data_IF_822107647584
#
_entry.id   IF_822107647584
#
_cell.length_a   1.000
_cell.length_b   1.000
_cell.length_c   1.000
_cell.angle_alpha   90.00
_cell.angle_beta   90.00
_cell.angle_gamma   90.00
#
_symmetry.space_group_name_H-M   'P 1'
#
loop_
_entity.id
_entity.type
_entity.pdbx_description
1 polymer ?
#
# COMPACT_ATOMS: atom_id res chain seq x y z
N UNK A 1 -40.47 -6.22 -31.49
CA UNK A 1 -40.33 -5.90 -29.68
C UNK A 1 -39.58 -7.51 -29.40
N UNK A 2 -40.29 -8.31 -29.15
CA UNK A 2 -40.32 -9.61 -28.72
C UNK A 2 -37.88 -10.14 -29.35
N UNK A 3 -37.34 -9.59 -30.11
CA UNK A 3 -36.20 -10.19 -30.61
C UNK A 3 -35.24 -8.76 -30.25
N UNK A 4 -35.80 -7.73 -29.45
CA UNK A 4 -34.59 -7.14 -29.48
C UNK A 4 -34.71 -7.18 -27.77
N UNK A 5 -35.73 -7.37 -27.04
CA UNK A 5 -36.18 -7.77 -25.29
C UNK A 5 -34.47 -8.78 -25.30
N UNK A 6 -34.92 -10.12 -26.17
CA UNK A 6 -33.50 -11.08 -25.85
C UNK A 6 -32.15 -10.24 -26.11
N UNK A 7 -31.75 -9.43 -26.83
CA UNK A 7 -30.84 -9.02 -27.61
C UNK A 7 -30.60 -8.16 -25.90
N UNK A 8 -31.10 -7.32 -25.52
CA UNK A 8 -30.89 -6.55 -24.18
C UNK A 8 -30.65 -7.71 -22.95
N UNK A 9 -31.48 -8.60 -22.78
CA UNK A 9 -30.77 -9.37 -21.64
C UNK A 9 -29.63 -10.38 -22.02
N UNK A 10 -29.77 -10.36 -23.17
CA UNK A 10 -27.38 -11.14 -23.47
C UNK A 10 -26.89 -10.15 -23.53
N UNK A 11 -27.40 -8.84 -23.58
CA UNK A 11 -26.48 -7.96 -23.17
C UNK A 11 -26.21 -7.83 -21.69
N UNK A 12 -27.05 -7.76 -20.92
CA UNK A 12 -27.18 -7.12 -19.49
C UNK A 12 -26.58 -8.74 -18.62
N UNK A 13 -26.65 -9.79 -19.06
CA UNK A 13 -26.25 -11.18 -18.59
C UNK A 13 -24.35 -10.99 -18.90
N UNK A 14 -24.41 -10.52 -20.34
CA UNK A 14 -22.51 -10.53 -20.26
C UNK A 14 -22.36 -9.35 -19.44
N UNK A 15 -22.72 -8.03 -19.17
CA UNK A 15 -21.75 -7.25 -18.18
C UNK A 15 -22.07 -8.06 -17.05
N UNK A 16 -22.59 -8.82 -15.97
CA UNK A 16 -22.39 -9.49 -14.88
C UNK A 16 -21.30 -10.49 -14.80
N UNK A 17 -20.90 -10.79 -15.67
CA UNK A 17 -19.64 -11.94 -15.67
C UNK A 17 -18.30 -11.24 -15.44
N UNK A 18 -18.21 -9.95 -16.30
CA UNK A 18 -16.55 -9.00 -15.53
C UNK A 18 -16.46 -8.52 -14.12
N UNK A 19 -16.29 -9.67 -13.45
CA UNK A 19 -16.02 -9.51 -11.86
C UNK A 19 -14.60 -9.55 -12.04
N UNK A 20 -14.02 -8.18 -11.57
CA UNK A 20 -12.51 -8.46 -11.12
C UNK A 20 -12.36 -9.09 -10.35
N UNK A 21 -11.35 -10.05 -10.15
CA UNK A 21 -10.73 -10.68 -9.09
C UNK A 21 -10.55 -9.93 -8.05
N UNK A 22 -11.15 -10.66 -7.01
CA UNK A 22 -11.81 -9.83 -5.59
C UNK A 22 -10.23 -9.43 -4.97
N UNK A 23 -9.65 -8.36 -5.10
CA UNK A 23 -8.56 -7.81 -3.93
C UNK A 23 -9.18 -8.24 -2.27
N UNK A 24 -8.00 -9.10 -1.56
CA UNK A 24 -8.30 -9.17 -0.42
C UNK A 24 -7.86 -8.54 0.26
N UNK A 25 -7.16 -7.23 0.05
CA UNK A 25 -7.26 -6.54 0.61
C UNK A 25 -7.82 -5.94 2.05
N UNK A 26 -9.46 -5.89 1.74
CA UNK A 26 -10.42 -5.63 2.44
C UNK A 26 -10.14 -6.44 3.89
N UNK A 27 -10.87 -7.42 3.55
CA UNK A 27 -10.69 -8.84 4.20
C UNK A 27 -9.76 -9.38 5.20
N UNK A 28 -8.59 -9.04 4.55
CA UNK A 28 -7.17 -9.78 5.62
C UNK A 28 -7.26 -8.30 6.65
N UNK A 29 -7.47 -7.06 6.17
CA UNK A 29 -7.50 -6.02 7.03
C UNK A 29 -8.22 -5.86 8.30
N UNK A 30 -9.88 -6.37 7.76
CA UNK A 30 -10.64 -6.81 8.96
C UNK A 30 -10.63 -7.70 9.79
N UNK A 31 -10.05 -8.85 8.92
CA UNK A 31 -9.59 -10.01 9.51
C UNK A 31 -8.47 -9.85 10.64
N UNK A 32 -7.31 -8.84 10.51
CA UNK A 32 -6.57 -8.25 11.41
C UNK A 32 -7.01 -7.24 12.54
N UNK A 33 -8.22 -6.33 12.09
CA UNK A 33 -8.64 -5.60 13.11
C UNK A 33 -9.14 -6.40 14.10
N UNK A 34 -10.04 -7.65 13.78
CA UNK A 34 -10.70 -8.74 14.78
C UNK A 34 -9.76 -9.09 16.01
N UNK A 35 -8.20 -9.40 15.66
CA UNK A 35 -7.50 -9.88 15.97
C UNK A 35 -6.38 -8.91 16.94
N UNK A 36 -6.55 -7.74 16.79
CA UNK A 36 -5.84 -6.52 17.33
C UNK A 36 -6.74 -6.42 18.48
N UNK A 37 -8.26 -6.44 18.01
CA UNK A 37 -9.10 -5.68 18.94
C UNK A 37 -9.58 -6.54 20.32
N UNK A 38 -9.24 -7.85 19.96
CA UNK A 38 -9.03 -9.27 20.68
C UNK A 38 -8.15 -8.70 22.07
N UNK A 39 -7.09 -8.34 21.83
CA UNK A 39 -6.08 -7.84 22.20
C UNK A 39 -6.43 -6.30 23.13
N UNK A 40 -7.33 -5.77 23.30
CA UNK A 40 -7.27 -4.22 22.71
C UNK A 40 -6.36 -3.22 22.37
N UNK A 41 -5.86 -3.93 21.33
CA UNK A 41 -5.00 -3.27 20.15
C UNK A 41 -5.95 -1.97 19.53
N UNK A 42 -5.94 -0.47 19.88
CA UNK A 42 -6.23 0.01 18.94
C UNK A 42 -5.60 0.90 18.14
N UNK A 43 -4.26 0.93 17.91
CA UNK A 43 -3.24 1.73 17.57
C UNK A 43 -2.46 0.62 16.39
N UNK A 44 -2.76 0.97 15.16
CA UNK A 44 -2.20 0.23 14.17
C UNK A 44 -1.94 1.02 12.72
N UNK A 45 -1.39 0.35 12.02
CA UNK A 45 -0.76 0.46 10.00
C UNK A 45 -0.79 -0.49 9.70
N UNK A 46 -1.29 -0.61 8.08
CA UNK A 46 -1.07 -1.46 7.79
C UNK A 46 -0.24 -0.55 6.12
N UNK A 47 0.51 -1.15 5.59
CA UNK A 47 1.10 -0.74 4.15
C UNK A 47 0.90 -1.85 3.36
N UNK A 48 0.65 -1.18 1.99
CA UNK A 48 0.71 -2.15 1.27
C UNK A 48 1.25 -1.75 0.20
N UNK A 49 2.17 -3.07 -0.54
CA UNK A 49 3.02 -2.77 -1.44
C UNK A 49 2.83 -3.65 -3.15
N UNK A 50 2.43 -3.13 -3.90
CA UNK A 50 1.96 -3.22 -5.42
C UNK A 50 2.46 -2.80 -6.16
N UNK A 51 2.86 -3.82 -7.23
CA UNK A 51 3.10 -2.51 -8.73
C UNK A 51 2.39 -3.61 -9.59
N UNK A 52 1.62 -2.74 -10.53
CA UNK A 52 0.94 -3.28 -11.39
C UNK A 52 1.45 -3.40 -12.72
N UNK A 53 1.17 -4.36 -13.07
CA UNK A 53 1.54 -5.32 -14.61
C UNK A 53 2.86 -5.98 -14.64
N UNK A 54 3.52 -6.54 -13.43
CA UNK A 54 4.44 -7.26 -13.31
C UNK A 54 3.63 -8.65 -12.65
N UNK A 55 4.12 -9.48 -13.20
CA UNK A 55 4.26 -10.95 -13.06
C UNK A 55 5.18 -11.58 -11.96
N UNK A 56 4.17 -11.97 -11.32
CA UNK A 56 5.03 -12.70 -9.54
C UNK A 56 5.25 -13.77 -10.49
N UNK A 57 6.51 -14.56 -10.15
CA UNK A 57 6.93 -16.13 -10.86
C UNK A 57 7.67 -16.30 -9.07
N UNK A 58 6.50 -17.21 -8.80
CA UNK A 58 6.78 -18.02 -7.45
C UNK A 58 8.15 -18.82 -7.60
N UNK A 59 8.72 -18.89 -6.19
CA UNK A 59 9.80 -20.41 -6.41
C UNK A 59 8.68 -21.41 -5.74
N UNK A 60 8.76 -22.42 -6.44
CA UNK A 60 8.01 -23.77 -6.37
C UNK A 60 8.57 -24.52 -4.89
N UNK A 61 9.74 -23.89 -4.67
CA UNK A 61 10.79 -24.77 -3.27
C UNK A 61 10.59 -23.97 -1.92
N UNK A 62 9.85 -22.44 -2.37
CA UNK A 62 9.64 -21.87 -0.82
C UNK A 62 8.43 -22.78 -0.41
N UNK A 63 8.45 -22.67 1.18
CA UNK A 63 7.37 -23.29 1.85
C UNK A 63 6.54 -22.44 2.08
N UNK A 64 6.58 -21.20 1.55
CA UNK A 64 5.17 -19.68 1.79
C UNK A 64 4.52 -19.89 0.73
N UNK A 65 4.86 -20.79 -0.25
CA UNK A 65 4.44 -20.58 -2.13
C UNK A 65 3.05 -20.37 -1.95
N UNK A 66 2.85 -18.85 -2.59
CA UNK A 66 1.51 -18.72 -2.79
C UNK A 66 1.20 -18.19 -4.52
N UNK A 67 0.18 -19.09 -4.82
CA UNK A 67 -0.06 -18.56 -6.58
C UNK A 67 -0.90 -17.66 -6.78
N UNK A 68 -1.00 -16.61 -6.48
CA UNK A 68 -1.42 -15.41 -6.72
C UNK A 68 -2.77 -15.19 -7.64
N UNK A 69 -3.72 -15.29 -7.29
CA UNK A 69 -4.86 -15.36 -8.97
C UNK A 69 -5.44 -13.71 -9.13
N UNK A 70 -4.33 -12.79 -9.58
CA UNK A 70 -4.24 -11.57 -10.08
C UNK A 70 -2.53 -10.62 -9.92
N UNK A 71 -2.37 -9.17 -9.45
CA UNK A 71 -1.58 -8.38 -9.49
C UNK A 71 -1.23 -9.58 -7.89
N UNK A 72 0.27 -9.17 -7.90
CA UNK A 72 0.57 -9.78 -7.04
C UNK A 72 0.99 -8.61 -5.73
N UNK A 73 0.89 -8.66 -4.18
CA UNK A 73 1.25 -7.84 -3.85
C UNK A 73 1.42 -8.48 -2.13
N UNK A 74 2.10 -7.30 -1.28
CA UNK A 74 2.48 -7.79 -0.51
C UNK A 74 1.98 -6.56 1.02
N UNK A 75 1.34 -6.96 2.36
CA UNK A 75 1.11 -5.80 3.18
C UNK A 75 1.81 -6.46 4.35
N UNK A 76 1.95 -5.12 5.18
CA UNK A 76 2.66 -5.43 6.18
C UNK A 76 1.57 -4.20 7.36
N UNK A 77 1.22 -4.90 8.63
CA UNK A 77 0.70 -4.59 9.33
C UNK A 77 1.48 -3.79 10.93
N UNK A 78 1.79 -3.32 11.30
CA UNK A 78 2.21 -2.88 12.33
C UNK A 78 1.70 -2.10 13.71
N UNK A 79 2.38 -2.61 14.87
CA UNK A 79 1.53 -2.26 15.96
C UNK A 79 2.20 -2.51 16.94
N UNK A 80 1.83 -1.99 18.40
CA UNK A 80 2.21 -1.75 19.43
C UNK A 80 1.66 -2.73 20.64
N UNK A 81 2.35 -3.59 20.97
CA UNK A 81 1.72 -4.55 22.79
C UNK A 81 2.85 -4.46 23.40
N UNK A 82 2.52 -3.46 24.69
CA UNK A 82 3.01 -3.15 25.94
C UNK A 82 4.22 -2.64 25.38
N UNK A 83 5.83 -3.35 25.59
CA UNK A 83 6.74 -2.43 25.04
C UNK A 83 7.23 -2.97 23.82
N UNK A 84 6.42 -3.40 22.92
CA UNK A 84 7.28 -3.95 22.06
C UNK A 84 6.54 -3.42 20.66
N UNK A 85 7.06 -3.60 19.32
CA UNK A 85 6.34 -3.20 18.60
C UNK A 85 6.57 -4.80 17.90
N UNK A 86 5.30 -4.66 17.23
CA UNK A 86 5.26 -6.06 16.26
C UNK A 86 4.85 -5.69 14.58
N UNK A 87 5.28 -6.69 14.03
CA UNK A 87 4.72 -6.63 12.77
C UNK A 87 4.49 -8.00 12.02
N UNK A 88 3.68 -7.72 11.03
CA UNK A 88 2.52 -8.96 10.41
C UNK A 88 2.61 -9.16 8.64
N UNK A 89 2.82 -9.68 8.58
CA UNK A 89 3.04 -9.64 7.04
C UNK A 89 2.17 -10.07 6.34
N UNK A 90 1.29 -10.15 5.36
CA UNK A 90 0.48 -10.61 4.39
C UNK A 90 0.54 -10.40 3.13
N UNK A 91 0.23 -11.73 2.11
CA UNK A 91 0.11 -11.90 0.61
C UNK A 91 -1.41 -11.94 0.01
N UNK A 92 -1.69 -12.01 -1.06
CA UNK A 92 -2.60 -12.38 -1.87
C UNK A 92 -3.18 -13.79 -1.29
N UNK A 93 -2.71 -14.73 -0.63
CA UNK A 93 -3.12 -16.21 -0.01
C UNK A 93 -3.23 -15.91 1.64
N UNK A 94 -2.82 -14.89 2.08
CA UNK A 94 -3.10 -14.79 3.39
C UNK A 94 -1.75 -14.32 4.31
N UNK A 95 -2.35 -14.53 5.70
CA UNK A 95 -1.09 -13.70 6.88
C UNK A 95 -0.16 -14.92 6.74
N UNK A 96 0.92 -14.17 7.49
CA UNK A 96 2.00 -14.99 8.41
C UNK A 96 2.21 -14.89 9.50
N UNK A 97 3.29 -15.37 10.57
CA UNK A 97 3.08 -15.42 11.70
C UNK A 97 3.69 -13.81 12.17
N UNK A 98 2.84 -13.58 13.08
CA UNK A 98 3.85 -11.89 13.85
C UNK A 98 4.75 -12.08 14.18
N UNK A 99 5.81 -10.96 14.16
CA UNK A 99 7.13 -11.05 14.13
C UNK A 99 7.65 -9.82 15.40
N UNK A 100 7.78 -10.29 16.48
CA UNK A 100 8.25 -8.80 17.43
C UNK A 100 9.93 -8.15 16.84
N UNK A 101 9.54 -7.09 16.75
CA UNK A 101 10.42 -5.58 16.80
C UNK A 101 11.48 -5.16 17.88
N UNK A 102 12.59 -5.67 17.54
CA UNK A 102 13.69 -5.89 18.86
C UNK A 102 14.02 -3.97 18.66
N UNK A 103 13.63 -3.27 19.22
CA UNK A 103 14.04 -1.64 19.77
C UNK A 103 13.65 -0.78 18.44
N UNK A 104 12.44 -1.28 17.57
CA UNK A 104 12.06 -0.36 16.90
C UNK A 104 11.22 0.62 17.32
N UNK A 105 11.13 1.88 17.00
CA UNK A 105 10.34 3.50 16.90
C UNK A 105 9.51 3.51 16.31
N UNK A 106 8.67 2.53 15.23
CA UNK A 106 7.84 3.10 14.31
C UNK A 106 6.71 3.25 14.79
N UNK A 107 5.95 2.85 15.92
CA UNK A 107 4.77 3.15 16.48
C UNK A 107 4.62 4.38 16.81
N UNK A 108 5.93 4.73 17.57
CA UNK A 108 6.13 6.33 18.44
C UNK A 108 6.34 6.87 17.12
N UNK A 109 7.43 6.68 16.27
CA UNK A 109 7.03 7.74 14.78
C UNK A 109 5.88 7.90 13.93
N UNK A 110 5.23 6.85 14.13
CA UNK A 110 3.33 6.48 13.23
C UNK A 110 2.76 7.68 14.30
N UNK A 111 2.49 7.29 15.90
CA UNK A 111 1.69 7.82 16.58
C UNK A 111 1.97 9.37 16.83
N UNK A 112 3.62 9.47 16.56
CA UNK A 112 3.72 11.08 16.77
C UNK A 112 3.47 12.26 15.59
N UNK A 113 3.16 11.50 14.72
CA UNK A 113 3.01 12.16 13.61
C UNK A 113 1.63 12.35 12.44
N UNK A 114 0.48 11.62 13.38
CA UNK A 114 -0.72 11.31 12.79
C UNK A 114 -1.35 12.49 11.79
N UNK A 115 -1.02 13.40 12.55
CA UNK A 115 -1.80 14.68 12.00
C UNK A 115 -0.43 14.82 10.18
N UNK A 116 0.39 14.78 10.35
CA UNK A 116 1.25 14.57 9.02
C UNK A 116 1.00 14.02 8.15
N UNK A 117 0.55 12.64 8.71
CA UNK A 117 0.50 11.26 8.13
C UNK A 117 -0.89 11.61 7.51
N UNK A 118 -1.93 11.95 7.76
CA UNK A 118 -3.22 12.22 7.13
C UNK A 118 -3.57 13.40 6.45
N UNK A 119 -2.32 14.21 6.13
CA UNK A 119 -2.76 15.18 5.63
C UNK A 119 -1.77 15.18 4.61
N UNK A 120 -0.17 14.74 4.42
CA UNK A 120 1.14 14.70 3.63
C UNK A 120 0.24 14.38 2.30
N UNK A 121 0.68 14.82 1.19
CA UNK A 121 0.53 14.56 -0.09
C UNK A 121 1.99 14.55 -0.86
N UNK A 122 1.78 13.23 -1.20
CA UNK A 122 3.18 13.35 -2.61
C UNK A 122 2.65 13.88 -4.05
N UNK A 123 3.26 14.92 -4.05
CA UNK A 123 2.59 15.70 -5.31
C UNK A 123 3.70 15.13 -6.38
N UNK A 124 2.85 14.84 -7.55
CA UNK A 124 3.18 14.63 -8.58
C UNK A 124 4.39 15.12 -9.19
N UNK A 125 5.55 13.62 -10.14
CA UNK A 125 6.69 14.27 -10.71
C UNK A 125 6.87 15.37 -11.96
N UNK A 126 7.19 16.72 -11.37
CA UNK A 126 6.81 18.02 -12.21
C UNK A 126 8.36 18.41 -12.80
N UNK A 127 7.85 18.74 -13.56
CA UNK A 127 8.87 18.89 -15.05
C UNK A 127 9.22 20.38 -14.68
N UNK A 128 8.24 20.94 -14.92
CA UNK A 128 8.32 22.31 -14.92
C UNK A 128 7.37 23.26 -14.43
N UNK A 129 7.56 24.56 -13.23
CA UNK A 129 6.24 24.97 -13.25
C UNK A 129 4.80 25.30 -13.44
N UNK A 130 3.84 25.42 -12.66
CA UNK A 130 2.29 25.73 -13.57
C UNK A 130 2.30 26.88 -14.03
N UNK A 131 1.98 26.69 -15.40
CA UNK A 131 1.79 27.80 -16.31
C UNK A 131 0.34 28.34 -16.44
N UNK A 132 0.04 29.72 -16.09
CA UNK A 132 -1.59 29.98 -16.23
C UNK A 132 -1.61 30.80 -18.05
N UNK A 133 -2.50 30.18 -18.71
CA UNK A 133 -3.22 30.78 -20.09
C UNK A 133 -4.69 31.08 -19.72
N UNK A 134 -4.75 32.04 -20.46
CA UNK A 134 -6.74 31.92 -20.48
C UNK A 134 -7.35 31.71 -19.70
N UNK A 135 -6.85 31.65 -18.30
CA UNK A 135 -7.20 31.61 -16.85
C UNK A 135 -6.90 30.04 -16.68
N UNK A 136 -6.63 29.21 -16.86
CA UNK A 136 -6.53 28.05 -16.76
C UNK A 136 -4.80 27.16 -16.55
N UNK A 137 -4.89 26.47 -15.45
CA UNK A 137 -3.52 26.12 -15.11
C UNK A 137 -2.80 24.65 -15.69
N UNK A 138 -1.58 25.23 -16.89
CA UNK A 138 -1.16 24.06 -16.90
C UNK A 138 -0.32 23.53 -16.24
N UNK A 139 -0.25 22.09 -16.01
CA UNK A 139 0.72 21.27 -15.16
C UNK A 139 2.17 20.46 -16.63
N UNK A 140 2.69 20.83 -15.89
CA UNK A 140 3.83 19.88 -16.72
C UNK A 140 4.80 18.60 -15.90
N UNK A 141 3.63 17.22 -15.77
CA UNK A 141 4.14 16.85 -14.59
C UNK A 141 4.89 15.07 -15.56
N UNK A 142 5.29 14.65 -15.22
CA UNK A 142 5.95 13.51 -15.96
C UNK A 142 4.75 11.99 -14.76
N UNK A 143 4.40 10.44 -15.78
CA UNK A 143 3.72 9.57 -15.36
C UNK A 143 5.10 8.41 -15.75
N UNK A 144 5.31 7.52 -14.96
CA UNK A 144 5.61 6.39 -15.75
C UNK A 144 4.32 5.09 -15.23
N UNK A 145 4.55 4.18 -16.46
CA UNK A 145 2.87 3.36 -16.40
C UNK A 145 3.94 2.25 -15.26
N UNK A 146 3.19 1.70 -14.25
CA UNK A 146 3.76 0.15 -13.91
C UNK A 146 4.24 0.70 -12.80
N UNK A 147 4.35 1.47 -12.30
CA UNK A 147 5.62 2.05 -10.90
C UNK A 147 4.92 1.61 -9.92
N UNK A 148 5.96 1.12 -8.86
CA UNK A 148 5.69 0.52 -7.10
C UNK A 148 4.93 1.60 -6.52
N UNK A 149 2.98 0.89 -6.22
CA UNK A 149 2.66 1.91 -5.55
C UNK A 149 2.91 1.28 -3.86
N UNK A 150 2.28 2.19 -2.92
CA UNK A 150 2.28 2.44 -1.56
C UNK A 150 0.69 2.71 -1.09
N UNK A 151 -0.04 2.03 -0.36
CA UNK A 151 -0.93 2.02 -0.26
C UNK A 151 -0.85 2.11 1.94
N UNK A 152 -1.16 2.89 2.39
CA UNK A 152 -1.25 2.65 3.53
C UNK A 152 -2.90 2.91 4.20
N UNK A 153 -3.24 2.24 5.44
CA UNK A 153 -4.41 2.38 6.18
C UNK A 153 -3.98 2.42 7.64
N UNK A 154 -4.54 4.03 8.37
CA UNK A 154 -4.20 4.12 9.85
C UNK A 154 -5.06 4.02 10.53
N UNK A 155 -5.23 3.72 11.49
CA UNK A 155 -6.40 3.34 12.87
C UNK A 155 -5.18 4.04 14.09
N UNK A 156 -6.35 4.62 14.39
CA UNK A 156 -5.62 5.85 15.88
C UNK A 156 -6.79 5.77 16.58
N UNK A 157 -6.92 4.71 17.26
CA UNK A 157 -8.70 4.60 18.20
C UNK A 157 -9.46 4.61 17.50
N UNK A 158 -10.55 5.39 17.79
CA UNK A 158 -11.97 5.30 16.71
C UNK A 158 -11.58 5.99 15.20
N UNK A 159 -10.08 6.42 15.18
CA UNK A 159 -10.07 7.05 13.72
C UNK A 159 -9.84 6.61 13.09
N UNK A 160 -10.20 6.09 11.65
CA UNK A 160 -9.81 5.51 10.59
C UNK A 160 -9.42 6.53 9.27
N UNK A 161 -8.53 6.46 8.60
CA UNK A 161 -7.57 7.10 7.56
C UNK A 161 -7.08 6.55 6.32
N UNK A 162 -6.76 7.14 5.39
CA UNK A 162 -5.93 6.57 4.28
C UNK A 162 -4.97 7.06 3.65
N UNK A 163 -3.51 7.02 3.24
CA UNK A 163 -2.73 7.73 2.43
C UNK A 163 -2.35 6.73 1.31
N UNK A 164 -1.48 7.20 0.08
CA UNK A 164 -0.94 6.61 -0.80
C UNK A 164 0.13 7.32 -1.87
N UNK A 165 0.98 6.88 -2.29
CA UNK A 165 1.68 7.83 -3.67
C UNK A 165 2.43 6.71 -4.26
N UNK A 166 2.75 7.37 -5.46
CA UNK A 166 3.88 5.91 -6.21
C UNK A 166 5.16 6.67 -5.74
N UNK A 167 5.94 5.75 -5.43
CA UNK A 167 6.87 5.54 -5.58
C UNK A 167 8.32 6.53 -6.58
N UNK A 168 7.66 6.37 -8.07
CA UNK A 168 8.25 7.44 -9.00
C UNK A 168 7.98 9.17 -8.61
N UNK A 169 7.26 9.28 -7.92
CA UNK A 169 7.22 10.54 -7.40
C UNK A 169 8.18 11.04 -6.52
N UNK A 170 9.00 10.06 -5.84
CA UNK A 170 10.21 10.86 -4.94
C UNK A 170 11.25 10.11 -5.60
N UNK A 171 11.62 10.36 -7.33
CA UNK A 171 12.43 9.90 -7.77
C UNK A 171 13.22 11.62 -8.47
N UNK A 172 14.17 11.65 -9.12
CA UNK A 172 14.38 12.91 -9.42
C UNK A 172 15.51 11.95 -10.45
N UNK A 173 15.63 12.54 -11.93
CA UNK A 173 16.67 12.52 -13.00
C UNK A 173 17.31 13.81 -13.09
N UNK A 174 18.56 13.42 -13.66
CA UNK A 174 19.41 14.57 -13.78
C UNK A 174 19.08 15.61 -15.03
N UNK A 175 18.33 15.11 -16.14
CA UNK A 175 18.41 15.90 -17.35
C UNK A 175 17.08 16.54 -17.23
N UNK A 176 16.29 15.76 -16.54
CA UNK A 176 14.79 16.14 -16.29
C UNK A 176 14.06 16.09 -15.10
N UNK A 177 14.54 16.70 -13.78
CA UNK A 177 14.64 17.12 -12.34
C UNK A 177 12.91 17.37 -12.51
N UNK A 178 12.45 16.61 -10.81
CA UNK A 178 11.53 16.91 -10.53
C UNK A 178 11.25 17.96 -9.25
N UNK A 179 10.71 18.78 -9.78
CA UNK A 179 10.82 20.25 -9.03
C UNK A 179 9.73 19.62 -7.38
N UNK A 180 8.94 18.63 -7.19
CA UNK A 180 8.71 18.08 -5.87
C UNK A 180 9.44 17.20 -5.19
N UNK A 181 10.66 16.75 -6.03
CA UNK A 181 11.39 15.24 -5.09
C UNK A 181 11.89 15.72 -3.63
N UNK A 182 12.72 17.58 -3.59
CA UNK A 182 12.91 17.85 -1.94
C UNK A 182 11.79 17.35 -1.10
N UNK A 183 10.81 18.48 -1.41
CA UNK A 183 9.84 18.47 -0.58
C UNK A 183 8.68 16.94 -0.31
N UNK A 184 8.79 16.38 -1.35
CA UNK A 184 8.04 15.08 -1.58
C UNK A 184 9.05 13.91 -0.48
N UNK A 185 10.21 14.06 -0.25
CA UNK A 185 10.87 12.70 0.25
C UNK A 185 11.34 13.62 2.12
N UNK A 186 10.22 14.95 2.35
CA UNK A 186 10.58 15.18 3.56
C UNK A 186 9.10 14.91 3.91
N UNK A 187 8.40 14.77 3.23
CA UNK A 187 6.92 14.24 4.13
C UNK A 187 7.04 12.88 5.17
N UNK A 188 6.03 13.30 6.05
CA UNK A 188 5.97 12.21 7.00
C UNK A 188 5.84 10.61 6.62
N UNK A 189 4.59 10.26 5.92
CA UNK A 189 4.68 9.50 5.13
C UNK A 189 5.21 8.35 3.77
N UNK A 190 6.22 9.39 3.66
CA UNK A 190 8.09 8.89 3.32
C UNK A 190 8.76 8.63 3.93
N UNK A 191 8.74 9.62 5.05
CA UNK A 191 9.73 8.72 5.83
C UNK A 191 9.19 7.71 6.40
N UNK A 192 7.84 7.54 7.07
CA UNK A 192 7.08 6.21 7.82
C UNK A 192 7.52 5.13 6.74
N UNK A 193 7.51 5.48 5.57
CA UNK A 193 7.86 4.02 4.39
C UNK A 193 8.56 3.80 4.03
N UNK A 194 10.12 5.05 4.86
CA UNK A 194 11.38 4.70 4.16
C UNK A 194 12.19 3.40 5.64
N UNK A 195 11.25 3.85 6.64
CA UNK A 195 11.17 2.91 8.32
C UNK A 195 10.91 1.65 8.05
N UNK A 196 9.77 1.73 7.43
CA UNK A 196 9.19 -0.20 7.03
C UNK A 196 9.77 -0.79 6.31
N UNK A 197 10.22 -0.14 5.11
CA UNK A 197 11.55 -0.72 3.97
C UNK A 197 12.67 -1.04 4.54
N UNK A 198 13.39 -0.54 5.25
CA UNK A 198 14.62 -1.00 6.33
C UNK A 198 14.09 -2.20 7.06
N UNK A 199 12.54 -2.46 8.23
CA UNK A 199 12.47 -3.30 9.11
C UNK A 199 12.31 -4.59 7.78
N UNK A 200 11.35 -4.46 7.07
CA UNK A 200 11.02 -5.07 6.43
C UNK A 200 12.20 -5.89 5.13
N UNK A 201 12.94 -5.49 5.04
CA UNK A 201 14.28 -5.89 3.90
C UNK A 201 15.09 -6.84 4.85
N UNK A 202 15.38 -6.56 6.46
CA UNK A 202 16.05 -6.85 7.54
C UNK A 202 15.29 -8.17 7.78
N UNK A 203 14.22 -8.36 7.37
CA UNK A 203 13.08 -9.75 8.02
C UNK A 203 13.22 -10.49 7.36
N UNK A 204 13.15 -9.66 5.74
CA UNK A 204 13.05 -10.64 4.59
C UNK A 204 14.25 -10.79 4.51
N UNK A 205 15.32 -10.60 4.47
CA UNK A 205 17.23 -10.96 3.90
C UNK A 205 17.05 -12.14 5.57
N UNK A 206 16.53 -12.11 6.88
CA UNK A 206 16.74 -13.68 7.77
C UNK A 206 16.21 -14.45 7.39
N UNK A 207 15.08 -14.18 6.41
CA UNK A 207 13.75 -15.10 5.97
C UNK A 207 12.75 -15.13 7.41
N UNK A 208 12.60 -14.25 7.98
CA UNK A 208 11.79 -14.77 9.56
C UNK A 208 10.33 -15.08 9.01
N UNK A 209 9.95 -14.02 8.04
CA UNK A 209 8.63 -14.18 7.39
C UNK A 209 8.31 -15.89 7.39
N UNK A 210 7.38 -16.49 7.75
CA UNK A 210 6.76 -17.87 7.63
C UNK A 210 5.14 -17.82 7.71
N UNK A 211 4.82 -18.06 6.48
CA UNK A 211 2.94 -18.70 6.49
C UNK A 211 2.52 -19.04 7.84
N UNK A 212 1.13 -18.84 8.42
CA UNK A 212 0.54 -19.20 9.09
C UNK A 212 -0.07 -20.35 8.74
N UNK A 213 0.26 -21.71 9.12
CA UNK A 213 -0.08 -22.95 9.06
C UNK A 213 -2.01 -23.32 9.29
#
# INVERSE_FOLDING_TARGET
MQKSITIIFLLIFNLTFGQDKVDPTESLISELKTELNEKSIANFFVVKRITYGTAYIPDLNDPNFCNPNGTYFTMYAFWKDGKDDYVKKFDNCGGFNSLKLSDSKISEFYLKNSESLKSDEVKSYQIKPDSIANGKIYKSISHRNHQPQRYFWFYINSEEFRNHFDKYDLTTEKDIPNLNYKSNNELSIVKLNAICEEIINDLNNKSLFNRQK
#
